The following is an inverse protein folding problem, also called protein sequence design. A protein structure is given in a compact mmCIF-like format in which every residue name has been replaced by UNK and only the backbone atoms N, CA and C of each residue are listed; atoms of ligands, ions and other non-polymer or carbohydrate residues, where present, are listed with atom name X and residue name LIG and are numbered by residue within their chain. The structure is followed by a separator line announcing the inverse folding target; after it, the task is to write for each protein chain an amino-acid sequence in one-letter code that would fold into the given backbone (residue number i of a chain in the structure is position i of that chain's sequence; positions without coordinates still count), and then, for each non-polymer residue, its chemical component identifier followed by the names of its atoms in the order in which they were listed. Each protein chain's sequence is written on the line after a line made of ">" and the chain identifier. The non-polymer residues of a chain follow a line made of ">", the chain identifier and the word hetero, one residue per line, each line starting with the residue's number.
data_IF_317648036848
#
_entry.id   IF_317648036848
#
_cell.length_a   1.000
_cell.length_b   1.000
_cell.length_c   1.000
_cell.angle_alpha   90.00
_cell.angle_beta   90.00
_cell.angle_gamma   90.00
#
_symmetry.space_group_name_H-M   'P 1'
#
loop_
_entity.id
_entity.type
_entity.pdbx_description
1 polymer ?
#
# COMPACT_ATOMS: atom_id res chain seq x y z
N UNK A 1 13.58 15.76 -12.55
CA UNK A 1 13.17 15.90 -10.87
C UNK A 1 11.93 16.16 -10.49
N UNK A 2 10.53 16.49 -11.48
CA UNK A 2 9.67 16.35 -11.36
C UNK A 2 9.04 15.30 -11.87
N UNK A 3 9.29 15.03 -13.14
CA UNK A 3 9.17 13.43 -13.62
C UNK A 3 9.24 12.67 -13.03
N UNK A 4 10.31 12.05 -11.93
CA UNK A 4 10.67 11.22 -11.12
C UNK A 4 9.61 11.01 -10.05
N UNK A 5 9.35 12.27 -9.07
CA UNK A 5 8.72 12.48 -7.68
C UNK A 5 7.10 12.26 -8.17
N UNK A 6 6.39 13.10 -9.70
CA UNK A 6 5.20 13.00 -9.61
C UNK A 6 5.02 11.17 -10.16
N UNK A 7 5.93 10.71 -11.29
CA UNK A 7 5.97 9.46 -11.57
C UNK A 7 5.82 8.17 -10.56
N UNK A 8 6.62 8.51 -9.23
CA UNK A 8 6.91 7.39 -7.98
C UNK A 8 6.58 7.62 -6.75
N UNK A 9 6.19 9.14 -6.59
CA UNK A 9 5.87 9.20 -5.26
C UNK A 9 4.08 9.32 -5.46
N UNK A 10 3.21 10.00 -6.60
CA UNK A 10 2.20 10.21 -6.98
C UNK A 10 1.32 8.52 -6.53
N UNK A 11 2.14 7.65 -7.68
CA UNK A 11 1.59 6.28 -7.26
C UNK A 11 1.15 5.69 -5.95
N UNK A 12 2.39 5.36 -5.31
CA UNK A 12 2.46 5.21 -3.98
C UNK A 12 1.44 6.01 -2.65
N UNK A 13 1.32 6.99 -3.01
CA UNK A 13 0.44 8.14 -2.09
C UNK A 13 -0.81 7.80 -2.12
N UNK A 14 -1.32 7.81 -3.95
CA UNK A 14 -2.51 7.82 -4.22
C UNK A 14 -3.07 6.05 -3.75
N UNK A 15 -1.96 5.02 -3.91
CA UNK A 15 -2.42 3.90 -3.16
C UNK A 15 -2.37 3.14 -1.89
N UNK A 16 -1.57 4.71 -0.98
CA UNK A 16 -2.53 4.70 0.50
C UNK A 16 -3.92 4.89 0.93
N UNK A 17 -4.13 5.97 -0.05
CA UNK A 17 -5.24 6.82 0.08
C UNK A 17 -6.64 5.85 -0.20
N UNK A 18 -6.31 5.61 -1.36
CA UNK A 18 -7.28 3.89 -1.89
C UNK A 18 -7.10 2.93 -1.01
N UNK A 19 -5.98 2.53 0.01
CA UNK A 19 -6.06 1.14 0.54
C UNK A 19 -6.54 1.99 1.79
N UNK A 20 -6.21 2.91 2.07
CA UNK A 20 -7.11 3.59 3.51
C UNK A 20 -8.54 3.71 3.38
N UNK A 21 -9.27 3.94 2.25
CA UNK A 21 -10.67 4.34 1.88
C UNK A 21 -11.37 3.23 1.53
N UNK A 22 -10.54 2.00 0.81
CA UNK A 22 -11.49 0.49 0.89
C UNK A 22 -11.29 -0.15 2.49
N UNK A 23 -10.54 -0.26 3.02
CA UNK A 23 -10.21 -0.53 4.22
C UNK A 23 -11.56 0.13 5.28
N UNK A 24 -11.53 1.39 5.33
CA UNK A 24 -12.14 1.74 6.04
C UNK A 24 -14.01 1.97 5.34
N UNK A 25 -14.21 2.11 4.71
CA UNK A 25 -15.68 1.99 3.71
C UNK A 25 -16.55 1.12 3.21
N UNK A 26 -15.17 -0.21 2.59
CA UNK A 26 -15.57 -1.53 2.42
C UNK A 26 -15.48 -2.42 3.29
N UNK A 27 -14.75 -2.03 4.37
CA UNK A 27 -14.26 -2.89 5.32
C UNK A 27 -13.34 -3.88 5.01
N UNK A 28 -12.07 -4.47 5.09
CA UNK A 28 -11.56 -5.79 4.85
C UNK A 28 -12.03 -6.44 5.56
N UNK A 29 -12.96 -6.84 6.44
CA UNK A 29 -13.05 -8.07 6.69
C UNK A 29 -14.76 -8.74 5.77
N UNK A 30 -15.62 -7.72 5.22
CA UNK A 30 -16.30 -7.84 3.97
C UNK A 30 -15.66 -8.48 2.54
N UNK A 31 -14.77 -7.77 2.65
CA UNK A 31 -13.51 -8.18 1.39
C UNK A 31 -13.16 -10.17 1.33
N UNK A 32 -12.62 -9.97 2.54
CA UNK A 32 -12.07 -11.33 3.07
C UNK A 32 -13.62 -12.76 2.95
N UNK A 33 -14.60 -12.28 3.92
CA UNK A 33 -15.76 -12.57 3.70
C UNK A 33 -16.38 -13.19 2.40
N UNK A 34 -16.19 -12.28 1.15
CA UNK A 34 -16.33 -12.72 -0.35
C UNK A 34 -14.97 -13.46 -0.97
N UNK A 35 -14.06 -13.39 -0.06
CA UNK A 35 -12.87 -14.54 -0.51
C UNK A 35 -12.98 -15.93 -0.56
N UNK A 36 -13.95 -15.99 1.36
CA UNK A 36 -13.86 -17.13 1.78
C UNK A 36 -15.09 -18.04 0.95
N UNK A 37 -16.05 -17.48 0.96
CA UNK A 37 -17.30 -17.77 0.08
C UNK A 37 -16.70 -18.56 -1.16
N UNK A 38 -15.62 -18.15 -2.01
CA UNK A 38 -15.02 -18.63 -2.85
C UNK A 38 -13.84 -19.75 -2.54
N UNK A 39 -13.52 -19.67 -1.42
CA UNK A 39 -12.48 -20.37 -1.05
C UNK A 39 -12.01 -20.84 0.46
N UNK A 40 -11.53 -22.13 1.19
CA UNK A 40 -11.72 -22.01 2.36
C UNK A 40 -10.03 -21.31 2.77
N UNK A 41 -10.20 -20.67 3.06
CA UNK A 41 -8.94 -19.81 3.64
C UNK A 41 -8.90 -20.15 5.08
N UNK A 42 -8.20 -20.77 5.84
CA UNK A 42 -8.05 -20.68 7.17
C UNK A 42 -6.87 -19.71 7.94
N UNK A 43 -6.18 -18.57 7.13
CA UNK A 43 -5.53 -17.86 7.44
C UNK A 43 -6.07 -16.53 7.05
N UNK A 44 -6.98 -16.27 6.55
CA UNK A 44 -7.77 -14.49 6.79
C UNK A 44 -7.40 -13.35 7.87
N UNK A 45 -6.80 -14.14 8.85
CA UNK A 45 -6.69 -13.17 10.11
C UNK A 45 -5.01 -12.74 9.56
N UNK A 46 -4.14 -13.24 9.08
CA UNK A 46 -3.04 -13.19 8.61
C UNK A 46 -2.64 -12.35 7.14
N UNK A 47 -3.68 -12.87 6.02
CA UNK A 47 -3.99 -12.25 5.04
C UNK A 47 -4.54 -10.97 4.86
N UNK A 48 -5.07 -10.70 6.47
CA UNK A 48 -5.96 -9.05 6.34
C UNK A 48 -5.08 -8.09 6.80
N UNK A 49 -4.10 -8.78 7.93
CA UNK A 49 -3.02 -8.21 8.64
C UNK A 49 -1.73 -7.84 8.21
N UNK A 50 -1.76 -8.40 6.90
CA UNK A 50 -0.72 -8.55 5.75
C UNK A 50 -1.40 -7.40 5.01
N UNK A 51 -2.02 -6.89 4.18
CA UNK A 51 -3.17 -6.19 3.62
C UNK A 51 -2.51 -4.95 4.46
N UNK A 52 -3.05 -5.04 5.67
CA UNK A 52 -3.50 -3.46 6.57
C UNK A 52 -1.74 -2.72 6.87
N UNK A 53 -1.31 -4.06 6.90
CA UNK A 53 0.32 -3.50 7.38
C UNK A 53 1.11 -3.57 6.51
N UNK A 54 1.28 -4.57 5.48
CA UNK A 54 2.45 -4.54 4.35
C UNK A 54 2.16 -3.71 3.72
N UNK A 55 0.72 -3.03 2.94
CA UNK A 55 0.63 -1.94 2.52
C UNK A 55 0.85 -0.88 2.76
N UNK A 56 0.86 -0.43 4.20
CA UNK A 56 1.43 1.44 4.48
C UNK A 56 2.86 0.99 4.77
N UNK A 57 3.46 0.11 4.95
CA UNK A 57 4.63 -0.46 5.52
C UNK A 57 6.07 -0.09 3.96
N UNK A 58 5.42 -0.54 2.57
CA UNK A 58 5.96 -0.77 1.72
C UNK A 58 5.77 0.75 1.02
N UNK A 59 4.69 0.97 1.39
CA UNK A 59 4.80 2.97 0.53
C UNK A 59 5.49 3.41 1.72
N UNK A 60 5.82 3.42 3.02
CA UNK A 60 6.83 4.15 3.95
C UNK A 60 8.21 4.00 3.15
N UNK A 61 8.48 2.44 2.79
CA UNK A 61 9.78 2.21 2.33
C UNK A 61 9.88 2.88 0.76
N UNK A 62 9.03 2.93 0.10
CA UNK A 62 9.09 3.88 -1.25
C UNK A 62 9.22 5.09 -1.21
N UNK A 63 8.08 6.11 -0.30
CA UNK A 63 8.58 7.14 -0.06
C UNK A 63 9.90 7.37 0.68
N UNK A 64 10.23 6.81 1.49
CA UNK A 64 11.88 7.10 2.14
C UNK A 64 12.61 6.76 0.94
N UNK A 65 12.71 6.23 0.26
CA UNK A 65 13.50 5.56 -1.02
C UNK A 65 13.47 6.92 -2.22
N UNK A 66 12.45 7.66 -2.41
CA UNK A 66 12.22 8.47 -3.01
C UNK A 66 12.63 9.84 -2.06
N UNK A 67 12.68 10.39 -1.06
CA UNK A 67 12.78 11.58 -0.19
C UNK A 67 14.61 10.89 -0.05
N UNK A 68 15.25 9.76 -0.01
CA UNK A 68 16.42 9.71 0.01
C UNK A 68 17.24 10.17 -1.01
N UNK A 69 16.37 9.62 -2.25
CA UNK A 69 17.12 9.67 -3.42
C UNK A 69 16.72 11.20 -3.81
N UNK A 70 15.87 12.20 -3.64
CA UNK A 70 15.87 13.98 -3.98
C UNK A 70 16.19 14.32 -3.16
N UNK A 71 16.86 14.22 -1.43
CA UNK A 71 17.95 14.80 -0.43
C UNK A 71 19.50 14.56 -0.66
N UNK A 72 19.37 13.82 -1.78
CA UNK A 72 21.34 14.00 -2.58
C UNK A 72 21.79 12.81 -2.35
N UNK A 73 21.71 11.69 -2.49
CA UNK A 73 22.48 10.92 -3.09
C UNK A 73 22.99 10.87 -4.44
N UNK A 74 21.75 10.77 -5.28
CA UNK A 74 22.04 10.27 -6.80
C UNK A 74 21.86 12.14 -7.67
N UNK A 75 22.67 12.63 -8.62
CA UNK A 75 22.56 13.38 -9.19
C UNK A 75 23.21 13.28 -10.14
N UNK A 76 22.53 12.03 -10.79
CA UNK A 76 23.28 11.95 -12.82
C UNK A 76 22.15 13.05 -13.56
#
# INVERSE_FOLDING_TARGET
>A
FFDFVSNSVLMPLVAFLTCIFVVWFVGLQSIVDEVKLSSRFKQEKMFCVMIRYIAPVCIILILVSSVLNSLGVIKI
#
